data_IF_455558087944
#
_entry.id   IF_455558087944
#
_cell.length_a   1.000
_cell.length_b   1.000
_cell.length_c   1.000
_cell.angle_alpha   90.00
_cell.angle_beta   90.00
_cell.angle_gamma   90.00
#
_symmetry.space_group_name_H-M   'P 1'
#
loop_
_entity.id
_entity.type
_entity.pdbx_description
1 polymer ?
#
# COMPACT_ATOMS: atom_id res chain seq x y z
N UNK A 1 15.48 -60.28 28.47
CA UNK A 1 14.46 -59.43 27.42
C UNK A 1 13.56 -59.25 27.51
N UNK A 2 13.57 -57.38 28.53
CA UNK A 2 13.68 -56.38 27.55
C UNK A 2 12.50 -55.99 26.38
N UNK A 3 11.84 -55.12 26.99
CA UNK A 3 10.68 -54.06 26.19
C UNK A 3 10.94 -53.04 26.83
N UNK A 4 11.69 -51.92 25.92
CA UNK A 4 12.33 -50.77 26.94
C UNK A 4 10.82 -49.56 26.72
N UNK A 5 11.05 -48.82 27.68
CA UNK A 5 10.77 -47.71 27.92
C UNK A 5 11.08 -46.68 26.67
N UNK A 6 10.54 -46.50 25.77
CA UNK A 6 10.92 -44.77 25.10
C UNK A 6 9.72 -43.97 25.44
N UNK A 7 10.42 -43.09 26.49
CA UNK A 7 9.68 -42.22 27.17
C UNK A 7 9.81 -40.56 26.11
N UNK A 8 9.19 -41.02 25.03
CA UNK A 8 8.76 -39.75 24.37
C UNK A 8 8.77 -38.63 25.16
N UNK A 9 9.78 -37.72 25.73
CA UNK A 9 9.21 -36.56 26.26
C UNK A 9 9.26 -35.52 25.21
N UNK A 10 7.82 -35.19 25.06
CA UNK A 10 7.42 -33.99 24.68
C UNK A 10 7.78 -32.97 25.29
N UNK A 11 8.92 -32.05 25.63
CA UNK A 11 8.95 -30.75 26.29
C UNK A 11 7.67 -30.05 25.62
N UNK A 12 6.78 -30.19 26.72
CA UNK A 12 5.50 -28.89 26.95
C UNK A 12 6.12 -27.47 27.05
N UNK A 13 6.02 -26.36 25.92
CA UNK A 13 6.24 -25.28 26.24
C UNK A 13 5.78 -24.47 27.03
N UNK A 14 6.67 -23.96 28.41
CA UNK A 14 6.27 -23.36 29.82
C UNK A 14 5.99 -21.95 28.91
N UNK A 15 4.72 -21.02 28.88
CA UNK A 15 5.30 -19.62 28.68
C UNK A 15 5.26 -18.72 29.71
N UNK A 16 5.49 -19.38 30.79
CA UNK A 16 6.03 -18.64 32.39
C UNK A 16 7.28 -18.62 32.05
N UNK A 17 7.84 -19.93 31.17
CA UNK A 17 9.39 -19.39 31.44
C UNK A 17 10.20 -18.96 30.06
N UNK A 18 9.39 -18.25 29.14
CA UNK A 18 9.48 -17.43 27.80
C UNK A 18 10.19 -16.39 28.68
N UNK A 19 11.06 -15.46 28.38
CA UNK A 19 11.25 -14.04 28.32
C UNK A 19 10.31 -13.42 27.41
N UNK A 20 9.16 -13.01 26.86
CA UNK A 20 8.60 -12.44 26.32
C UNK A 20 9.02 -11.00 26.53
N UNK A 21 9.84 -10.24 27.08
CA UNK A 21 10.77 -8.41 27.27
C UNK A 21 11.48 -9.10 25.88
N UNK A 22 12.33 -10.12 26.04
CA UNK A 22 12.84 -10.27 25.04
C UNK A 22 12.44 -10.29 23.48
N UNK A 23 11.53 -10.92 23.22
CA UNK A 23 10.29 -10.73 22.26
C UNK A 23 10.02 -10.22 21.36
N UNK A 24 9.59 -8.51 22.79
CA UNK A 24 8.86 -7.70 22.59
C UNK A 24 10.10 -6.76 21.78
N UNK A 25 11.14 -6.88 22.51
CA UNK A 25 12.42 -6.01 22.63
C UNK A 25 12.42 -5.77 20.78
N UNK A 26 12.76 -7.03 20.26
CA UNK A 26 12.79 -7.60 18.77
C UNK A 26 11.52 -7.26 17.39
N UNK A 27 10.65 -7.17 18.21
CA UNK A 27 9.38 -7.06 17.83
C UNK A 27 9.32 -5.89 16.75
N UNK A 28 8.34 -6.11 15.31
CA UNK A 28 9.07 -4.97 14.19
C UNK A 28 7.58 -4.04 14.05
N UNK A 29 6.95 -4.31 15.28
CA UNK A 29 5.88 -2.89 15.11
C UNK A 29 6.37 -2.05 16.78
N UNK A 30 6.11 -1.23 17.17
CA UNK A 30 6.21 0.06 18.49
C UNK A 30 5.58 -0.88 19.81
N UNK A 31 6.42 -0.97 20.39
CA UNK A 31 5.97 -0.96 21.59
C UNK A 31 5.73 -0.52 22.70
N UNK A 32 4.94 -0.01 23.52
CA UNK A 32 5.01 0.27 24.91
C UNK A 32 4.29 -0.03 26.10
N UNK A 33 5.32 -0.16 27.08
CA UNK A 33 3.81 -0.49 27.87
C UNK A 33 4.21 0.25 29.32
N UNK A 34 2.73 0.68 29.68
CA UNK A 34 2.93 1.88 30.78
C UNK A 34 1.85 0.94 31.95
N UNK A 35 2.29 1.37 33.41
CA UNK A 35 1.88 0.96 34.67
C UNK A 35 0.56 1.86 34.93
N UNK A 36 -0.28 1.63 35.67
CA UNK A 36 -1.79 2.15 36.25
C UNK A 36 -1.40 3.96 36.38
N UNK A 37 -0.40 4.20 36.45
CA UNK A 37 -0.23 5.64 36.54
C UNK A 37 0.27 6.38 34.88
N UNK A 38 0.21 5.39 34.34
CA UNK A 38 1.08 5.57 32.88
C UNK A 38 2.27 5.82 32.59
N UNK A 39 3.04 5.76 33.83
CA UNK A 39 4.58 5.96 33.28
C UNK A 39 5.42 4.69 32.81
N UNK A 40 5.69 5.56 31.56
CA UNK A 40 6.25 3.98 30.65
C UNK A 40 7.39 3.19 31.18
N UNK A 41 7.55 1.93 31.20
CA UNK A 41 8.16 1.04 31.93
C UNK A 41 8.61 0.08 30.87
N UNK A 42 7.72 0.30 29.62
CA UNK A 42 8.85 -0.86 28.70
C UNK A 42 8.67 0.37 27.14
N UNK A 43 9.20 0.10 26.18
CA UNK A 43 9.64 0.83 24.94
C UNK A 43 10.60 0.09 24.14
N UNK A 44 10.46 -0.29 23.21
CA UNK A 44 10.94 -1.20 22.23
C UNK A 44 12.11 -0.05 21.28
N UNK A 45 12.84 -0.51 20.66
CA UNK A 45 13.62 -0.03 19.19
C UNK A 45 12.77 0.43 18.24
N UNK A 46 11.87 -0.42 17.69
CA UNK A 46 11.34 -0.12 16.46
C UNK A 46 10.19 1.48 17.13
N UNK A 47 9.81 1.54 18.53
CA UNK A 47 9.01 2.93 18.94
C UNK A 47 9.82 3.84 18.89
N UNK A 48 11.26 3.50 19.54
CA UNK A 48 12.39 5.28 19.74
C UNK A 48 12.78 5.44 18.06
N UNK A 49 12.48 4.81 17.07
CA UNK A 49 12.29 5.06 15.60
C UNK A 49 11.25 5.81 15.34
N UNK A 50 9.86 5.57 15.69
CA UNK A 50 8.75 5.52 15.25
C UNK A 50 8.64 7.22 15.67
N UNK A 51 9.31 7.52 17.06
CA UNK A 51 8.98 8.61 17.76
C UNK A 51 10.43 9.48 17.33
N UNK A 52 11.69 9.12 17.28
CA UNK A 52 13.08 9.57 16.97
C UNK A 52 13.48 10.07 18.40
N UNK A 53 13.35 9.60 19.11
CA UNK A 53 13.42 9.26 20.52
C UNK A 53 14.85 7.96 20.73
N UNK A 54 15.21 8.50 21.72
CA UNK A 54 16.01 7.10 22.23
C UNK A 54 15.09 6.84 23.79
N UNK A 55 14.86 5.23 23.64
CA UNK A 55 14.23 4.11 24.82
C UNK A 55 14.88 4.75 26.05
N UNK A 56 15.60 5.05 26.26
CA UNK A 56 16.38 5.80 27.73
C UNK A 56 15.83 6.80 28.13
N UNK A 57 15.63 7.57 27.32
CA UNK A 57 15.19 9.18 27.41
C UNK A 57 13.46 8.63 28.32
N UNK A 58 12.79 7.62 27.20
CA UNK A 58 11.74 8.06 27.70
C UNK A 58 10.98 7.02 29.59
N UNK A 59 12.19 6.07 29.40
CA UNK A 59 11.57 4.85 30.38
C UNK A 59 11.72 6.00 32.03
N UNK A 60 10.35 5.31 32.58
CA UNK A 60 10.23 6.12 34.06
C UNK A 60 9.49 7.66 33.48
N UNK A 61 9.29 7.93 32.33
CA UNK A 61 8.31 9.27 32.17
C UNK A 61 6.92 9.31 31.98
N UNK A 62 6.04 9.65 32.39
CA UNK A 62 4.50 9.65 32.32
C UNK A 62 4.49 9.90 30.50
N UNK A 63 3.54 8.81 29.69
CA UNK A 63 3.15 8.71 28.35
C UNK A 63 2.74 10.25 27.60
N UNK A 64 1.83 10.86 28.69
CA UNK A 64 1.82 12.65 28.56
C UNK A 64 2.53 13.33 28.64
N UNK A 65 3.86 12.96 29.68
CA UNK A 65 4.90 13.21 29.27
C UNK A 65 5.97 13.69 28.03
N UNK A 66 5.91 12.74 27.63
CA UNK A 66 6.50 12.29 25.92
C UNK A 66 5.46 12.87 24.70
N UNK A 67 4.45 13.00 25.07
CA UNK A 67 3.62 13.12 23.87
C UNK A 67 2.83 14.20 24.20
N UNK A 68 2.34 15.41 22.95
CA UNK A 68 1.63 16.22 23.34
C UNK A 68 -0.34 15.69 23.53
N UNK A 69 -0.65 14.84 23.98
CA UNK A 69 -1.46 14.19 24.67
C UNK A 69 -2.12 14.19 25.86
N UNK A 70 -2.88 14.16 25.97
CA UNK A 70 -4.09 14.09 27.40
C UNK A 70 -4.75 12.81 27.68
N UNK A 71 -5.35 12.59 29.11
CA UNK A 71 -5.91 11.13 29.03
C UNK A 71 -6.84 11.35 28.58
N UNK A 72 -7.89 12.27 27.38
CA UNK A 72 -8.67 11.52 27.14
C UNK A 72 -8.33 11.28 25.55
N UNK A 73 -7.11 11.56 24.87
CA UNK A 73 -6.46 11.76 23.73
C UNK A 73 -5.57 10.40 23.35
N UNK A 74 -4.79 9.93 24.40
CA UNK A 74 -4.16 8.87 24.36
C UNK A 74 -4.34 7.33 24.92
N UNK A 75 -4.17 6.68 23.81
CA UNK A 75 -5.08 5.52 23.96
C UNK A 75 -4.35 4.35 24.95
N UNK A 76 -3.23 4.83 25.62
CA UNK A 76 -3.04 3.93 26.80
C UNK A 76 -3.87 4.31 28.14
N UNK A 77 -3.97 5.44 28.13
CA UNK A 77 -4.78 6.53 29.04
C UNK A 77 -6.55 5.79 28.74
N UNK A 78 -6.76 5.75 27.59
CA UNK A 78 -8.25 5.33 27.60
C UNK A 78 -8.33 4.12 27.57
N UNK A 79 -7.35 3.29 27.49
CA UNK A 79 -7.36 1.72 27.98
C UNK A 79 -7.02 1.50 29.29
N UNK A 80 -6.40 1.95 29.83
CA UNK A 80 -6.41 2.19 31.19
C UNK A 80 -7.80 2.65 32.26
N UNK A 81 -8.27 3.65 32.16
CA UNK A 81 -9.52 4.26 32.10
C UNK A 81 -10.23 3.50 32.19
N UNK A 82 -10.64 2.90 31.08
CA UNK A 82 -11.66 1.86 30.46
C UNK A 82 -11.80 0.16 30.93
N UNK A 83 -10.94 0.27 30.89
CA UNK A 83 -10.29 -1.98 31.17
C UNK A 83 -10.70 -2.22 30.07
N UNK A 84 -10.90 -2.03 28.92
CA UNK A 84 -10.86 -2.63 27.80
C UNK A 84 -9.82 -2.40 26.89
N UNK A 85 -9.47 -3.51 26.30
CA UNK A 85 -9.03 -3.76 24.79
C UNK A 85 -9.22 -2.24 23.58
N UNK A 86 -8.57 -1.60 22.91
CA UNK A 86 -8.74 -0.31 21.94
C UNK A 86 -7.51 -1.11 21.27
N UNK A 87 -8.30 -1.63 19.93
CA UNK A 87 -7.47 -1.82 18.45
C UNK A 87 -7.72 -1.04 17.47
N UNK A 88 -6.78 -1.26 16.63
CA UNK A 88 -6.94 -0.10 15.12
C UNK A 88 -6.87 1.22 15.67
N UNK A 89 -6.98 1.58 16.27
CA UNK A 89 -7.64 2.93 16.29
C UNK A 89 -6.28 3.89 16.03
N UNK A 90 -6.51 4.73 14.64
CA UNK A 90 -5.84 5.49 14.23
C UNK A 90 -5.31 6.75 15.17
N UNK A 91 -4.04 6.89 14.94
CA UNK A 91 -3.30 8.03 16.18
C UNK A 91 -2.57 8.78 15.14
N UNK A 92 -2.21 10.41 15.69
CA UNK A 92 -1.64 11.09 15.33
C UNK A 92 -0.96 11.81 16.42
N UNK A 93 0.33 11.60 16.58
CA UNK A 93 0.71 12.35 18.05
C UNK A 93 2.01 12.72 17.23
N UNK A 94 2.47 14.02 18.25
CA UNK A 94 3.49 14.45 18.38
C UNK A 94 4.10 14.21 19.77
N UNK A 95 5.45 14.32 19.02
CA UNK A 95 6.73 14.02 20.51
C UNK A 95 7.04 15.15 21.08
N UNK A 96 7.38 15.59 22.04
CA UNK A 96 7.70 17.03 22.95
C UNK A 96 8.99 17.67 22.00
N UNK A 97 9.79 16.19 21.53
CA UNK A 97 11.15 16.79 20.21
C UNK A 97 10.25 17.28 18.86
N UNK A 98 9.49 17.48 19.05
CA UNK A 98 8.67 18.13 17.79
C UNK A 98 8.34 16.75 16.60
N UNK A 99 8.77 15.73 16.73
CA UNK A 99 8.64 14.47 15.59
C UNK A 99 6.79 14.31 15.89
N UNK A 100 6.43 14.24 14.52
CA UNK A 100 4.67 13.74 14.15
C UNK A 100 4.65 12.55 13.60
N UNK A 101 3.84 11.45 14.40
CA UNK A 101 4.06 10.30 14.23
C UNK A 101 2.55 10.18 13.55
N UNK A 102 2.11 9.01 12.49
CA UNK A 102 0.66 8.50 11.79
C UNK A 102 0.64 7.20 11.97
N UNK A 103 -0.08 6.15 13.05
CA UNK A 103 -0.16 5.59 13.68
C UNK A 103 -1.42 4.64 13.43
N UNK A 104 -1.01 3.18 13.75
CA UNK A 104 -2.25 2.48 14.07
C UNK A 104 -1.91 1.74 15.17
N UNK A 105 -3.04 1.62 16.31
CA UNK A 105 -2.44 1.93 17.81
C UNK A 105 -3.51 1.01 18.49
N UNK A 106 -3.17 -0.25 19.37
CA UNK A 106 -3.84 -0.98 20.00
C UNK A 106 -3.32 -1.31 20.73
N UNK A 107 -3.72 -0.94 22.13
CA UNK A 107 -3.80 -0.73 23.52
C UNK A 107 -4.72 -2.00 24.22
N UNK A 108 -4.08 -2.77 25.05
CA UNK A 108 -4.31 -4.27 25.62
C UNK A 108 -4.22 -3.84 26.93
N UNK A 109 -5.09 -4.01 27.94
CA UNK A 109 -4.85 -3.90 29.49
C UNK A 109 -3.91 -5.33 30.24
N UNK A 110 -3.33 -4.63 30.94
CA UNK A 110 -2.35 -5.99 31.27
C UNK A 110 -3.20 -6.38 32.96
N UNK A 111 -2.83 -7.53 32.79
CA UNK A 111 -3.54 -8.08 34.09
C UNK A 111 -2.42 -8.77 35.27
N UNK A 112 -2.08 -9.09 36.57
CA UNK A 112 -1.59 -9.72 36.85
C UNK A 112 -2.80 -10.16 37.98
N UNK A 113 -2.87 -11.65 37.62
CA UNK A 113 -3.78 -12.35 38.32
C UNK A 113 -5.32 -11.88 37.86
N UNK A 114 -6.19 -11.12 38.84
CA UNK A 114 -7.40 -10.49 38.21
C UNK A 114 -7.23 -8.91 38.45
N UNK A 115 -5.91 -8.34 38.77
CA UNK A 115 -5.67 -7.17 39.40
C UNK A 115 -4.79 -6.32 37.99
N UNK A 116 -5.98 -5.42 37.56
CA UNK A 116 -5.03 -4.61 35.89
C UNK A 116 -3.55 -3.90 36.72
N UNK A 117 -2.81 -4.29 36.15
CA UNK A 117 -1.57 -3.73 36.62
C UNK A 117 -1.03 -2.36 35.53
N UNK A 118 -1.10 -2.47 34.43
CA UNK A 118 -0.67 -1.48 33.41
C UNK A 118 -1.81 -1.82 31.66
N UNK A 119 -1.28 -1.07 30.92
CA UNK A 119 -1.40 -1.33 29.56
C UNK A 119 -0.14 -1.46 28.06
N UNK A 120 -0.49 -2.53 27.80
CA UNK A 120 0.22 -2.50 26.26
C UNK A 120 0.17 -1.59 25.03
N UNK A 121 0.54 -1.48 24.29
CA UNK A 121 0.19 -0.33 23.25
C UNK A 121 0.99 -1.10 22.11
N UNK A 122 0.78 -1.20 21.04
CA UNK A 122 0.97 -2.19 19.83
C UNK A 122 1.09 -0.49 18.93
N UNK A 123 2.27 -0.28 18.15
CA UNK A 123 2.10 1.17 17.08
C UNK A 123 2.72 0.60 16.40
N UNK A 124 1.89 0.94 14.96
CA UNK A 124 2.52 0.74 13.93
C UNK A 124 2.70 2.06 13.02
N UNK A 125 3.56 2.00 12.79
CA UNK A 125 3.83 3.82 12.30
C UNK A 125 3.36 3.47 10.62
N UNK A 126 2.92 4.44 10.13
CA UNK A 126 2.32 4.71 8.64
C UNK A 126 3.22 5.41 8.37
N UNK A 127 3.75 6.91 8.57
CA UNK A 127 5.07 7.02 8.03
C UNK A 127 5.69 6.28 6.97
N UNK A 128 5.98 5.35 7.78
CA UNK A 128 6.59 3.84 6.94
C UNK A 128 5.91 3.12 5.58
N UNK A 129 4.64 3.41 5.53
CA UNK A 129 3.83 3.15 4.50
C UNK A 129 3.97 4.13 3.16
N UNK A 130 4.12 5.77 3.50
CA UNK A 130 4.45 6.53 2.47
C UNK A 130 5.94 6.47 2.44
N UNK A 131 6.57 6.30 3.38
CA UNK A 131 8.29 5.98 3.63
C UNK A 131 8.31 4.65 2.86
N UNK A 132 7.96 4.06 2.96
CA UNK A 132 8.11 2.70 1.98
C UNK A 132 7.41 2.42 0.85
N UNK A 133 6.43 3.43 0.22
CA UNK A 133 6.52 3.72 -1.22
C UNK A 133 6.87 4.48 -1.57
N UNK A 134 7.91 5.19 -1.27
CA UNK A 134 9.10 6.64 -1.39
C UNK A 134 10.23 5.59 -1.45
N UNK A 135 10.53 5.15 -0.49
CA UNK A 135 11.82 4.04 -0.12
C UNK A 135 11.58 3.23 -1.16
N UNK A 136 10.53 1.83 -1.66
CA UNK A 136 10.68 0.78 -2.50
C UNK A 136 10.45 2.08 -3.92
N UNK A 137 9.92 2.81 -3.66
CA UNK A 137 10.44 4.14 -5.14
C UNK A 137 12.24 4.13 -5.05
N UNK A 138 12.78 4.35 -4.63
CA UNK A 138 14.02 4.94 -4.26
C UNK A 138 15.21 3.77 -3.64
N UNK A 139 14.84 2.50 -2.73
CA UNK A 139 15.75 1.77 -2.52
C UNK A 139 16.28 0.66 -3.48
N UNK A 140 15.37 0.63 -4.38
CA UNK A 140 16.15 -0.37 -5.90
C UNK A 140 17.66 0.82 -5.90
N UNK A 141 18.69 0.28 -6.69
CA UNK A 141 20.10 1.01 -6.57
C UNK A 141 19.70 2.21 -7.58
N UNK A 142 20.46 3.47 -7.32
CA UNK A 142 20.62 4.57 -8.13
C UNK A 142 20.38 4.61 -9.79
N UNK A 143 20.17 3.50 -9.83
CA UNK A 143 20.29 3.37 -11.90
C UNK A 143 19.35 2.85 -12.50
N UNK A 144 17.57 3.43 -11.51
CA UNK A 144 16.99 2.33 -12.27
C UNK A 144 15.59 3.17 -12.40
N UNK A 145 15.24 4.76 -12.20
CA UNK A 145 14.11 5.56 -12.23
C UNK A 145 14.63 6.25 -13.53
N UNK A 146 14.32 5.89 -14.92
CA UNK A 146 14.98 6.92 -16.11
C UNK A 146 14.18 8.03 -16.07
N UNK A 147 13.08 8.41 -15.34
CA UNK A 147 12.41 9.71 -15.35
C UNK A 147 12.13 10.36 -13.82
N UNK A 148 12.10 11.76 -13.69
CA UNK A 148 11.97 12.49 -12.99
C UNK A 148 10.91 12.93 -12.14
N UNK A 149 9.49 11.73 -12.91
CA UNK A 149 8.23 12.13 -12.41
C UNK A 149 7.80 10.27 -12.02
N UNK A 150 8.59 9.96 -11.06
CA UNK A 150 8.07 8.68 -10.57
C UNK A 150 7.93 7.44 -11.60
N UNK A 151 7.76 7.51 -12.79
CA UNK A 151 7.88 6.32 -13.42
C UNK A 151 9.25 5.85 -14.23
N UNK A 152 8.81 4.78 -14.61
CA UNK A 152 10.12 3.91 -15.33
C UNK A 152 9.71 3.15 -16.82
N UNK A 153 8.61 3.12 -16.72
CA UNK A 153 8.12 2.14 -17.70
C UNK A 153 7.47 2.82 -19.21
N UNK A 154 7.49 2.86 -20.21
CA UNK A 154 7.26 3.48 -21.64
C UNK A 154 6.86 2.04 -22.46
N UNK A 155 6.21 2.48 -23.76
CA UNK A 155 5.46 1.43 -24.33
C UNK A 155 6.67 0.81 -24.92
N UNK A 156 7.71 0.82 -24.58
CA UNK A 156 8.95 -0.18 -25.50
C UNK A 156 9.04 -1.55 -24.37
N UNK A 157 8.99 -0.98 -23.01
CA UNK A 157 8.51 -2.02 -22.05
C UNK A 157 7.78 -3.01 -21.68
N UNK A 158 6.76 -2.68 -22.76
CA UNK A 158 5.34 -3.48 -23.17
C UNK A 158 5.68 -4.37 -24.48
N UNK A 159 5.59 -5.82 -23.63
CA UNK A 159 6.09 -6.74 -24.38
C UNK A 159 4.94 -7.58 -24.84
N UNK A 160 4.81 -7.80 -26.33
CA UNK A 160 3.76 -8.29 -26.69
C UNK A 160 3.28 -8.68 -28.40
N UNK A 161 3.23 -9.24 -28.81
CA UNK A 161 2.55 -9.13 -30.71
C UNK A 161 1.48 -9.70 -30.81
N UNK A 162 0.57 -10.23 -30.03
CA UNK A 162 -1.00 -10.32 -29.57
C UNK A 162 -1.83 -9.84 -30.62
N UNK A 163 -2.55 -9.70 -31.53
CA UNK A 163 -3.10 -9.14 -32.35
C UNK A 163 -4.49 -8.24 -31.46
N UNK A 164 -4.80 -8.79 -30.38
CA UNK A 164 -5.59 -7.82 -29.29
C UNK A 164 -4.87 -6.84 -28.33
N UNK A 165 -3.84 -7.59 -27.99
CA UNK A 165 -2.31 -6.62 -26.73
C UNK A 165 -2.31 -5.52 -27.56
N UNK A 166 -1.67 -5.68 -29.06
CA UNK A 166 -1.26 -4.81 -30.15
C UNK A 166 -2.48 -3.73 -30.13
N UNK A 167 -4.24 -4.07 -30.34
CA UNK A 167 -5.10 -3.21 -30.19
C UNK A 167 -5.09 -2.13 -28.71
N UNK A 168 -4.75 -2.89 -27.66
CA UNK A 168 -4.96 -2.29 -26.38
C UNK A 168 -3.89 -1.20 -26.76
N UNK A 169 -2.28 -1.62 -26.91
CA UNK A 169 -0.96 -0.52 -27.37
C UNK A 169 -2.10 0.41 -27.88
N UNK A 170 -2.12 0.24 -29.27
CA UNK A 170 -2.37 1.53 -30.03
C UNK A 170 -3.70 2.79 -29.10
N UNK A 171 -4.57 2.37 -28.43
CA UNK A 171 -5.69 2.79 -27.71
C UNK A 171 -5.10 3.14 -26.98
N UNK A 172 -4.06 3.18 -26.19
CA UNK A 172 -2.87 3.49 -24.95
C UNK A 172 -2.15 4.64 -25.18
N UNK A 173 -1.77 4.19 -26.58
CA UNK A 173 -1.17 5.67 -27.49
C UNK A 173 -1.72 6.91 -27.40
N UNK A 174 -3.03 6.63 -28.29
CA UNK A 174 -4.15 7.33 -28.43
C UNK A 174 -4.43 8.27 -27.36
N UNK A 175 -4.66 7.11 -26.38
CA UNK A 175 -5.23 7.85 -24.77
C UNK A 175 -4.13 8.39 -24.19
N UNK A 176 -2.62 8.78 -24.55
CA UNK A 176 -1.90 9.64 -23.83
C UNK A 176 -1.81 11.15 -24.42
N UNK A 177 -2.25 11.06 -25.49
CA UNK A 177 -2.41 12.71 -25.86
C UNK A 177 -3.67 12.67 -25.75
N UNK A 178 -4.76 12.10 -25.01
CA UNK A 178 -6.27 13.19 -25.14
C UNK A 178 -6.21 13.05 -23.40
N UNK A 179 -6.59 14.66 -22.59
CA UNK A 179 -6.83 15.22 -21.59
C UNK A 179 -7.73 14.12 -20.87
N UNK A 180 -8.84 12.97 -21.30
CA UNK A 180 -9.71 12.12 -21.01
C UNK A 180 -9.45 11.00 -20.06
N UNK A 181 -10.11 10.75 -18.96
CA UNK A 181 -10.08 9.30 -18.32
C UNK A 181 -10.11 8.37 -18.60
N UNK A 182 -8.98 7.59 -18.28
CA UNK A 182 -8.61 6.24 -19.13
C UNK A 182 -9.08 4.71 -17.99
N UNK A 183 -9.68 3.85 -18.42
CA UNK A 183 -10.12 2.82 -17.62
C UNK A 183 -9.31 2.10 -18.28
N UNK A 184 -8.60 1.43 -17.81
CA UNK A 184 -7.73 -0.15 -17.89
C UNK A 184 -8.15 -1.14 -17.13
N UNK A 185 -8.76 -2.61 -17.67
CA UNK A 185 -9.16 -4.03 -17.55
C UNK A 185 -8.73 -4.69 -17.16
N UNK A 186 -8.26 -5.59 -16.91
CA UNK A 186 -7.54 -6.90 -17.03
C UNK A 186 -7.30 -7.60 -16.12
N UNK A 187 -6.86 -8.61 -15.82
CA UNK A 187 -6.18 -9.47 -14.79
C UNK A 187 -5.42 -8.96 -13.63
N UNK A 188 -5.51 -9.79 -12.46
CA UNK A 188 -4.21 -9.07 -12.27
C UNK A 188 -2.93 -9.72 -12.10
N UNK A 189 -1.66 -8.72 -12.37
CA UNK A 189 -0.15 -9.78 -13.06
C UNK A 189 -0.47 -9.30 -14.66
N UNK A 190 -1.51 -8.64 -15.36
CA UNK A 190 -1.38 -8.63 -16.53
C UNK A 190 -0.54 -7.13 -17.16
N UNK A 191 -0.21 -6.74 -16.52
CA UNK A 191 0.53 -5.27 -16.76
C UNK A 191 -0.07 -4.26 -16.83
N UNK A 192 -1.22 -4.01 -16.07
CA UNK A 192 -2.18 -2.51 -16.07
C UNK A 192 -0.70 -1.17 -15.59
N UNK A 193 -0.25 -1.63 -14.72
CA UNK A 193 0.25 -0.61 -14.20
C UNK A 193 1.62 0.05 -15.24
N UNK A 194 2.50 -1.50 -16.57
CA UNK A 194 2.88 -0.63 -17.19
C UNK A 194 2.44 0.13 -18.33
N UNK A 195 1.30 -0.22 -18.79
CA UNK A 195 0.43 1.23 -19.51
C UNK A 195 -0.25 1.81 -18.63
N UNK A 196 -0.38 2.40 -17.66
CA UNK A 196 -0.57 3.68 -16.99
C UNK A 196 0.42 4.41 -17.04
N UNK A 197 1.96 3.56 -16.23
CA UNK A 197 2.90 4.52 -16.85
C UNK A 197 3.64 5.34 -18.07
N UNK A 198 3.13 3.98 -19.31
CA UNK A 198 3.22 4.03 -20.44
C UNK A 198 2.57 5.30 -21.23
N UNK A 199 1.31 5.36 -20.94
CA UNK A 199 0.08 6.32 -21.12
C UNK A 199 0.89 7.78 -20.65
N UNK A 200 1.29 7.71 -19.24
CA UNK A 200 1.53 9.14 -18.48
C UNK A 200 2.85 9.97 -19.50
N UNK A 201 3.97 8.65 -19.62
CA UNK A 201 5.25 8.84 -20.42
C UNK A 201 4.77 9.24 -21.79
N UNK A 202 3.94 9.24 -22.32
CA UNK A 202 3.95 9.58 -24.04
C UNK A 202 2.67 10.65 -23.69
N UNK A 203 2.03 11.26 -23.17
CA UNK A 203 1.28 12.54 -22.58
C UNK A 203 2.19 13.67 -22.29
N UNK A 204 1.69 14.79 -23.01
CA UNK A 204 2.05 16.12 -22.64
C UNK A 204 2.29 16.45 -21.63
N UNK A 205 1.79 15.00 -19.88
CA UNK A 205 2.27 15.47 -19.11
C UNK A 205 3.34 14.87 -18.10
N UNK A 206 4.04 14.78 -19.40
CA UNK A 206 5.66 13.60 -18.80
C UNK A 206 6.65 14.24 -17.98
N UNK A 207 6.26 15.69 -17.89
CA UNK A 207 7.55 16.17 -17.28
C UNK A 207 7.23 16.54 -15.91
N UNK A 208 5.52 16.16 -15.14
CA UNK A 208 4.65 16.54 -14.17
C UNK A 208 4.54 15.05 -13.37
N UNK A 209 3.87 15.13 -12.05
CA UNK A 209 4.16 14.37 -11.04
C UNK A 209 3.44 12.63 -11.68
N UNK A 210 4.04 11.68 -11.72
CA UNK A 210 2.62 10.31 -11.93
C UNK A 210 2.45 9.91 -10.48
N UNK A 211 1.47 9.97 -9.67
CA UNK A 211 1.19 9.39 -8.61
C UNK A 211 0.38 7.82 -8.58
N UNK A 212 0.87 7.00 -8.26
CA UNK A 212 0.34 5.55 -7.75
C UNK A 212 -0.12 5.24 -6.58
N UNK A 213 -1.76 4.58 -6.68
CA UNK A 213 -2.08 4.25 -5.70
C UNK A 213 -2.73 2.83 -5.90
N UNK A 214 -2.76 2.18 -5.37
CA UNK A 214 -3.51 0.51 -4.95
C UNK A 214 -4.75 0.58 -3.83
N UNK A 215 -5.58 0.69 -4.45
CA UNK A 215 -7.04 1.18 -3.32
C UNK A 215 -6.88 -0.30 -2.33
N UNK A 216 -6.99 -1.74 -3.09
CA UNK A 216 -6.72 -2.76 -2.34
C UNK A 216 -5.68 -2.94 -1.38
N UNK A 217 -4.32 -2.70 -1.08
CA UNK A 217 -3.53 -2.08 -0.35
C UNK A 217 -3.33 -1.64 0.90
N UNK A 218 -4.61 -0.77 0.94
CA UNK A 218 -5.10 0.47 1.55
C UNK A 218 -5.65 0.27 2.61
N UNK A 219 -5.56 0.47 4.08
CA UNK A 219 -7.43 0.08 4.77
C UNK A 219 -8.26 1.82 4.30
N UNK A 220 -9.24 1.19 4.51
CA UNK A 220 -10.58 1.89 3.80
C UNK A 220 -10.94 3.24 4.85
N UNK A 221 -10.19 3.31 6.05
CA UNK A 221 -10.31 4.61 7.12
C UNK A 221 -9.04 5.67 6.51
N UNK A 222 -7.53 4.81 6.18
CA UNK A 222 -6.71 5.53 6.05
C UNK A 222 -6.57 6.06 4.46
N UNK A 223 -7.40 5.61 3.37
CA UNK A 223 -7.40 6.16 1.97
C UNK A 223 -7.81 7.00 1.95
N UNK A 224 -9.02 7.36 2.56
CA UNK A 224 -9.57 8.78 2.26
C UNK A 224 -8.95 9.98 2.64
N UNK A 225 -7.91 10.01 3.72
CA UNK A 225 -6.92 11.32 4.23
C UNK A 225 -5.81 11.39 3.16
N UNK A 226 -5.58 9.97 2.62
CA UNK A 226 -4.37 9.86 1.68
C UNK A 226 -4.56 10.42 0.40
N UNK A 227 -5.61 10.17 0.32
CA UNK A 227 -6.54 10.51 -1.36
C UNK A 227 -6.99 11.99 -1.25
N UNK A 228 -7.30 12.47 -0.38
CA UNK A 228 -7.95 13.74 -0.37
C UNK A 228 -7.04 15.06 0.76
N UNK A 229 -6.24 14.92 1.45
CA UNK A 229 -5.92 15.46 2.49
C UNK A 229 -6.58 15.37 3.81
N UNK A 230 -5.81 15.81 4.89
CA UNK A 230 -6.73 15.90 6.10
C UNK A 230 -6.39 18.05 6.33
N UNK A 231 -7.26 18.90 6.95
CA UNK A 231 -7.19 19.55 7.35
C UNK A 231 -7.46 19.66 9.02
N UNK A 232 -6.91 20.88 9.91
CA UNK A 232 -6.67 20.97 11.16
C UNK A 232 -8.30 20.85 11.82
N UNK A 233 -8.20 19.69 12.47
CA UNK A 233 -9.11 19.90 13.50
C UNK A 233 -10.35 18.75 12.75
N UNK A 234 -10.03 18.20 11.75
CA UNK A 234 -10.80 17.54 10.77
C UNK A 234 -11.53 16.20 12.09
N UNK A 235 -9.93 15.68 13.45
CA UNK A 235 -10.36 14.90 14.32
C UNK A 235 -9.53 14.66 14.68
N UNK A 236 -9.81 14.25 15.88
CA UNK A 236 -8.88 14.35 17.43
C UNK A 236 -7.38 14.13 16.81
N UNK A 237 -6.26 15.75 16.91
CA UNK A 237 -4.99 15.32 16.17
C UNK A 237 -4.87 15.59 14.81
N UNK A 238 -5.53 15.75 13.95
CA UNK A 238 -5.54 15.84 12.63
C UNK A 238 -4.62 17.24 12.42
N UNK A 239 -3.80 16.99 11.39
CA UNK A 239 -2.97 17.82 10.76
C UNK A 239 -3.61 18.76 9.39
N UNK A 240 -3.41 19.75 9.32
CA UNK A 240 -3.25 20.23 7.62
C UNK A 240 -2.00 19.34 6.67
N UNK A 241 -2.50 18.56 6.15
CA UNK A 241 -1.59 17.65 4.79
C UNK A 241 -2.52 17.49 3.88
N UNK A 242 -1.85 17.80 2.55
CA UNK A 242 -2.55 18.12 0.96
C UNK A 242 -2.13 16.41 0.88
N UNK A 243 -3.43 16.25 0.35
CA UNK A 243 -3.90 14.65 -0.25
C UNK A 243 -2.70 14.50 -1.51
N UNK A 244 -3.22 13.14 -2.17
CA UNK A 244 -2.48 12.69 -3.17
C UNK A 244 -3.40 13.44 -4.77
N UNK A 245 -4.55 13.88 -4.55
CA UNK A 245 -4.94 14.80 -5.71
C UNK A 245 -4.01 16.08 -5.66
N UNK A 246 -3.66 16.69 -4.54
CA UNK A 246 -3.41 17.82 -4.89
C UNK A 246 -1.80 17.90 -5.32
N UNK A 247 -1.12 17.01 -4.18
CA UNK A 247 0.28 16.42 -4.60
C UNK A 247 0.14 16.05 -6.03
N UNK A 248 -0.71 15.56 -6.87
CA UNK A 248 -0.43 14.86 -8.40
C UNK A 248 -0.72 16.18 -9.33
N UNK A 249 -1.38 17.20 -8.75
CA UNK A 249 -1.81 18.39 -9.41
C UNK A 249 -0.44 19.02 -10.67
N UNK A 250 -1.69 18.99 -12.06
CA UNK A 250 -0.61 19.21 -13.36
C UNK A 250 -0.08 18.57 -14.29
N UNK A 251 0.11 16.59 -12.94
CA UNK A 251 0.21 15.29 -13.30
C UNK A 251 -0.77 14.55 -13.66
N UNK A 252 -0.37 13.20 -13.52
CA UNK A 252 -1.48 12.01 -13.52
C UNK A 252 -1.20 11.59 -12.28
N UNK A 253 -2.39 10.76 -11.70
CA UNK A 253 -2.55 9.76 -10.80
C UNK A 253 -3.48 8.98 -11.14
N UNK A 254 -2.91 7.66 -10.95
CA UNK A 254 -3.11 6.07 -11.03
C UNK A 254 -3.71 5.78 -9.83
N UNK A 255 -5.32 5.08 -10.25
CA UNK A 255 -5.96 4.41 -9.44
C UNK A 255 -6.10 3.09 -9.26
N UNK A 256 -5.26 2.34 -9.04
CA UNK A 256 -5.08 0.76 -9.58
C UNK A 256 -6.15 0.16 -8.43
N UNK A 257 -6.99 -0.69 -9.06
CA UNK A 257 -8.07 -1.56 -8.39
C UNK A 257 -9.11 -0.87 -7.80
N UNK A 258 -9.60 -0.04 -8.69
CA UNK A 258 -10.52 0.68 -7.77
C UNK A 258 -11.94 0.22 -7.32
N UNK A 259 -11.97 -1.02 -8.13
CA UNK A 259 -13.20 -1.62 -7.42
C UNK A 259 -13.29 -2.42 -6.02
N UNK A 260 -11.88 -1.77 -5.66
CA UNK A 260 -11.64 -2.37 -4.25
C UNK A 260 -11.52 -1.10 -3.10
N UNK A 261 -11.91 0.28 -4.13
CA UNK A 261 -12.20 1.38 -3.49
C UNK A 261 -13.91 1.07 -2.17
N UNK A 262 -13.85 1.37 -1.29
CA UNK A 262 -15.28 1.44 -0.54
C UNK A 262 -16.20 2.26 -1.21
N UNK A 263 -17.40 2.05 -1.13
CA UNK A 263 -18.29 2.35 -2.07
C UNK A 263 -18.56 4.28 -1.62
N UNK A 264 -18.71 4.91 -0.64
CA UNK A 264 -18.79 6.23 0.42
C UNK A 264 -17.70 7.12 -0.06
N UNK A 265 -16.02 6.41 -0.37
CA UNK A 265 -15.01 7.01 -1.50
C UNK A 265 -15.14 7.46 -2.63
N UNK A 266 -15.80 6.27 -3.05
CA UNK A 266 -15.79 6.24 -4.81
C UNK A 266 -17.14 7.09 -4.94
N UNK A 267 -18.42 7.56 -4.10
CA UNK A 267 -19.07 9.16 -4.47
C UNK A 267 -18.22 10.13 -4.17
N UNK A 268 -17.29 10.26 -3.39
CA UNK A 268 -15.89 11.61 -3.06
C UNK A 268 -15.31 12.10 -4.20
N UNK A 269 -14.79 10.94 -4.60
CA UNK A 269 -13.75 10.60 -6.13
C UNK A 269 -14.77 11.08 -7.21
N UNK A 270 -16.03 10.58 -7.11
CA UNK A 270 -16.80 11.14 -8.42
C UNK A 270 -16.74 12.95 -8.24
N UNK A 271 -17.27 13.28 -7.37
CA UNK A 271 -17.05 14.69 -7.33
C UNK A 271 -15.90 15.09 -7.64
N UNK A 272 -14.75 14.83 -7.11
CA UNK A 272 -13.82 15.11 -7.45
C UNK A 272 -13.39 15.59 -9.03
N UNK A 273 -13.77 14.17 -10.01
CA UNK A 273 -13.76 14.20 -11.39
C UNK A 273 -14.37 14.73 -11.81
N UNK A 274 -16.05 15.29 -11.25
CA UNK A 274 -16.59 16.06 -11.98
C UNK A 274 -16.53 17.43 -11.72
N UNK A 275 -16.36 18.27 -10.21
CA UNK A 275 -15.89 19.89 -10.26
C UNK A 275 -14.87 20.09 -10.45
N UNK A 276 -13.79 19.11 -10.71
CA UNK A 276 -12.38 18.83 -10.61
C UNK A 276 -11.55 20.01 -9.46
N UNK A 277 -12.13 19.67 -8.73
CA UNK A 277 -11.91 20.50 -6.98
C UNK A 277 -11.81 19.54 -6.10
N UNK A 278 -10.82 19.42 -4.92
CA UNK A 278 -10.45 18.33 -3.94
C UNK A 278 -10.99 19.13 -2.81
N UNK A 279 -11.34 18.99 -1.70
CA UNK A 279 -11.80 19.70 -0.32
C UNK A 279 -11.12 18.51 0.56
N UNK A 280 -10.39 18.81 1.43
CA UNK A 280 -9.39 18.09 2.59
C UNK A 280 -10.65 17.78 3.46
N UNK A 281 -10.51 16.47 3.96
CA UNK A 281 -11.39 16.01 5.14
C UNK A 281 -11.30 17.32 6.39
N UNK A 282 -12.28 17.19 6.70
CA UNK A 282 -12.73 18.58 7.57
C UNK A 282 -12.32 20.02 7.54
N UNK A 283 -12.25 20.13 6.16
CA UNK A 283 -12.05 21.70 5.44
C UNK A 283 -13.51 21.92 4.52
N UNK A 284 -13.37 23.31 4.59
CA UNK A 284 -14.37 23.77 3.46
C UNK A 284 -13.76 24.25 2.48
N UNK A 285 -12.60 24.13 2.41
CA UNK A 285 -11.65 25.49 0.89
C UNK A 285 -11.19 24.40 0.07
N UNK A 286 -11.70 24.57 -1.05
CA UNK A 286 -11.70 23.43 -2.36
C UNK A 286 -10.19 24.13 -2.97
N UNK A 287 -9.89 23.09 -3.28
CA UNK A 287 -8.35 23.23 -4.22
C UNK A 287 -8.70 23.11 -5.60
N UNK A 288 -8.65 23.92 -6.63
CA UNK A 288 -8.79 23.57 -8.42
C UNK A 288 -7.73 22.25 -8.57
N UNK A 289 -8.28 21.41 -9.46
CA UNK A 289 -6.99 20.49 -9.89
C UNK A 289 -7.54 20.01 -10.98
N UNK A 290 -6.01 20.59 -12.23
CA UNK A 290 -5.66 19.36 -13.28
C UNK A 290 -4.82 18.39 -13.18
N UNK A 291 -5.78 17.50 -13.69
CA UNK A 291 -5.27 15.58 -12.96
C UNK A 291 -5.57 14.91 -14.75
N UNK A 292 -4.47 14.37 -15.53
CA UNK A 292 -4.62 12.94 -15.84
C UNK A 292 -5.49 12.17 -14.72
N UNK A 293 -6.58 11.14 -14.89
CA UNK A 293 -7.04 9.69 -14.40
C UNK A 293 -6.49 9.14 -14.70
N UNK A 294 -5.81 8.07 -14.40
CA UNK A 294 -6.25 6.68 -14.95
C UNK A 294 -6.65 5.66 -13.48
N UNK A 295 -7.25 4.98 -13.79
CA UNK A 295 -7.78 3.99 -13.14
C UNK A 295 -7.95 2.40 -13.87
N UNK A 296 -7.42 1.54 -12.87
CA UNK A 296 -7.56 0.08 -12.79
C UNK A 296 -8.45 -0.66 -12.15
N UNK A 297 -9.32 -1.65 -13.26
CA UNK A 297 -9.91 -2.67 -12.33
C UNK A 297 -9.66 -3.79 -12.80
N UNK A 298 -9.82 -5.26 -11.34
CA UNK A 298 -9.26 -6.41 -11.84
C UNK A 298 -10.60 -7.46 -12.19
N UNK A 299 -11.59 -7.03 -12.58
CA UNK A 299 -12.56 -7.91 -12.87
C UNK A 299 -12.99 -6.81 -13.42
N UNK A 300 -14.29 -7.53 -14.71
CA UNK A 300 -15.25 -6.84 -15.57
C UNK A 300 -15.96 -5.65 -14.71
N UNK A 301 -15.91 -4.77 -15.69
CA UNK A 301 -16.64 -3.80 -14.96
C UNK A 301 -18.20 -4.24 -14.57
N UNK A 302 -19.30 -4.42 -15.88
CA UNK A 302 -20.57 -5.06 -15.63
C UNK A 302 -20.59 -5.85 -14.14
N UNK A 303 -19.60 -6.74 -13.95
CA UNK A 303 -19.45 -7.81 -12.82
C UNK A 303 -19.44 -7.34 -11.68
N UNK A 304 -18.55 -6.08 -11.37
CA UNK A 304 -18.11 -5.15 -10.45
C UNK A 304 -19.13 -4.43 -9.84
N UNK A 305 -19.90 -3.92 -11.31
CA UNK A 305 -21.07 -2.86 -10.97
C UNK A 305 -22.10 -3.91 -9.95
N UNK A 306 -22.65 -5.12 -10.66
CA UNK A 306 -23.73 -6.25 -10.06
C UNK A 306 -23.22 -6.72 -8.75
N UNK A 307 -21.76 -6.48 -8.25
CA UNK A 307 -21.00 -6.87 -7.03
C UNK A 307 -21.45 -5.93 -6.10
N UNK A 308 -21.97 -4.50 -6.57
CA UNK A 308 -21.92 -3.55 -5.71
C UNK A 308 -20.30 -2.78 -5.43
N UNK A 309 -19.43 -3.80 -5.97
CA UNK A 309 -17.78 -3.20 -5.75
C UNK A 309 -17.70 -1.84 -6.91
N UNK A 310 -18.17 -1.66 -7.52
CA UNK A 310 -18.50 0.00 -7.93
C UNK A 310 -19.82 0.79 -8.87
N UNK A 311 -19.55 1.72 -8.67
CA UNK A 311 -20.67 2.43 -8.85
C UNK A 311 -20.87 2.72 -10.42
N UNK A 312 -22.01 2.51 -10.81
CA UNK A 312 -22.17 2.95 -12.16
C UNK A 312 -22.28 4.05 -13.08
N UNK A 313 -22.27 5.44 -11.98
CA UNK A 313 -22.13 6.65 -12.41
C UNK A 313 -20.09 6.99 -12.43
N UNK A 314 -19.87 6.47 -11.47
CA UNK A 314 -18.13 6.94 -11.72
C UNK A 314 -17.75 6.15 -12.58
N UNK A 315 -18.04 4.67 -13.09
CA UNK A 315 -17.79 3.69 -13.96
C UNK A 315 -17.98 4.72 -14.88
N UNK A 316 -19.11 5.16 -15.37
CA UNK A 316 -19.46 6.30 -16.74
C UNK A 316 -18.02 7.20 -16.60
N UNK A 317 -17.89 8.04 -15.75
CA UNK A 317 -16.62 9.33 -15.38
C UNK A 317 -15.75 8.79 -15.70
N UNK A 318 -15.36 7.41 -15.46
CA UNK A 318 -13.57 6.97 -15.56
C UNK A 318 -13.31 6.44 -16.84
N UNK A 319 -14.47 5.72 -17.06
CA UNK A 319 -14.26 4.84 -18.67
C UNK A 319 -14.56 5.23 -19.51
N UNK A 320 -14.12 6.87 -19.76
CA UNK A 320 -14.07 7.72 -21.30
C UNK A 320 -13.69 6.99 -21.93
N UNK A 321 -12.07 6.36 -22.24
CA UNK A 321 -11.39 5.91 -22.99
C UNK A 321 -10.96 4.25 -22.04
N UNK A 322 -11.94 2.92 -22.44
CA UNK A 322 -11.30 1.68 -21.83
C UNK A 322 -10.81 1.37 -22.91
N UNK A 323 -9.77 0.54 -22.23
CA UNK A 323 -8.83 -0.46 -22.55
C UNK A 323 -8.80 -1.38 -21.80
N UNK A 324 -9.06 -2.79 -22.52
CA UNK A 324 -9.22 -4.34 -22.07
C UNK A 324 -7.43 -4.97 -22.74
N UNK A 325 -6.96 -4.87 -21.09
CA UNK A 325 -5.54 -5.57 -21.54
C UNK A 325 -5.89 -7.34 -21.34
N UNK A 326 -5.90 -8.07 -22.68
CA UNK A 326 -5.98 -9.34 -22.44
C UNK A 326 -4.71 -10.37 -21.40
N UNK A 327 -5.41 -11.17 -20.62
CA UNK A 327 -4.74 -12.07 -19.71
C UNK A 327 -3.50 -12.78 -21.13
N UNK A 328 -2.76 -13.40 -19.91
CA UNK A 328 -1.51 -13.88 -20.87
C UNK A 328 -1.71 -15.36 -21.56
N UNK A 329 -2.80 -16.01 -21.17
CA UNK A 329 -3.38 -17.23 -21.84
C UNK A 329 -4.41 -16.72 -23.15
N UNK A 330 -4.66 -15.52 -23.26
CA UNK A 330 -5.54 -14.95 -24.38
C UNK A 330 -4.39 -14.42 -25.31
N UNK A 331 -3.21 -14.21 -25.42
CA UNK A 331 -2.16 -13.96 -25.86
C UNK A 331 -1.08 -15.04 -27.09
N UNK A 332 -1.68 -16.03 -26.74
CA UNK A 332 -0.98 -17.32 -27.46
C UNK A 332 0.86 -17.06 -27.42
N UNK A 333 1.55 -16.88 -28.46
CA UNK A 333 2.66 -16.99 -28.64
C UNK A 333 3.43 -15.76 -27.61
N UNK A 334 3.14 -14.98 -27.52
CA UNK A 334 3.49 -14.01 -26.10
C UNK A 334 4.12 -14.64 -24.97
N UNK A 335 3.68 -15.55 -24.76
CA UNK A 335 4.27 -16.47 -23.35
C UNK A 335 5.85 -17.28 -23.77
N UNK A 336 6.07 -17.06 -25.34
CA UNK A 336 7.57 -17.45 -25.74
C UNK A 336 8.53 -16.28 -25.83
N UNK A 337 8.36 -15.41 -26.17
CA UNK A 337 8.46 -13.96 -25.97
C UNK A 337 8.80 -13.25 -25.11
N UNK A 338 8.32 -13.41 -24.01
CA UNK A 338 8.37 -13.12 -22.57
C UNK A 338 8.92 -13.80 -21.70
N UNK A 339 9.00 -15.03 -22.03
CA UNK A 339 10.44 -15.96 -21.68
C UNK A 339 11.92 -15.50 -21.88
N UNK A 340 12.15 -15.31 -23.43
CA UNK A 340 13.16 -15.05 -23.98
C UNK A 340 13.20 -13.04 -23.25
N UNK A 341 12.40 -12.74 -23.00
CA UNK A 341 12.77 -11.22 -22.62
C UNK A 341 13.35 -11.23 -20.99
N UNK A 342 12.91 -12.29 -20.56
CA UNK A 342 12.72 -12.24 -18.86
C UNK A 342 14.42 -13.18 -18.90
N UNK A 343 14.53 -14.21 -19.58
CA UNK A 343 16.05 -14.60 -19.72
C UNK A 343 16.92 -13.39 -19.63
N UNK A 344 16.83 -12.51 -20.99
CA UNK A 344 17.82 -11.86 -21.37
C UNK A 344 17.93 -10.78 -20.25
N UNK A 345 17.07 -10.32 -19.44
CA UNK A 345 16.76 -9.41 -18.37
C UNK A 345 17.90 -10.01 -16.97
N UNK A 346 17.31 -11.10 -16.53
CA UNK A 346 18.15 -11.79 -15.75
C UNK A 346 19.66 -11.77 -15.89
N UNK A 347 19.77 -12.21 -17.55
CA UNK A 347 21.60 -12.45 -17.44
C UNK A 347 21.77 -11.45 -17.37
N UNK A 348 21.52 -10.09 -17.97
CA UNK A 348 22.00 -9.19 -17.37
C UNK A 348 22.16 -8.60 -16.10
N UNK A 349 21.21 -8.42 -14.95
CA UNK A 349 21.20 -8.28 -13.68
C UNK A 349 22.22 -9.07 -13.18
N UNK A 350 22.26 -10.56 -13.38
CA UNK A 350 22.85 -11.80 -12.60
C UNK A 350 24.29 -11.91 -13.58
N UNK A 351 24.84 -11.39 -14.24
CA UNK A 351 25.84 -11.90 -14.96
C UNK A 351 25.97 -13.65 -15.78
N UNK A 352 25.15 -13.82 -16.11
CA UNK A 352 24.42 -15.25 -16.19
C UNK A 352 24.67 -15.32 -17.63
N UNK A 353 24.65 -16.08 -18.22
CA UNK A 353 23.98 -16.74 -20.12
C UNK A 353 23.19 -17.75 -20.38
N UNK A 354 22.52 -17.45 -19.82
CA UNK A 354 20.80 -18.64 -19.83
C UNK A 354 21.03 -18.41 -21.16
N UNK A 355 21.18 -19.54 -22.26
CA UNK A 355 20.16 -19.28 -23.85
C UNK A 355 18.66 -19.41 -24.01
N UNK A 356 18.12 -20.06 -22.93
CA UNK A 356 16.63 -20.35 -23.46
C UNK A 356 16.53 -21.05 -22.37
N UNK A 357 14.67 -21.86 -22.62
CA UNK A 357 14.50 -23.11 -22.10
C UNK A 357 14.22 -23.98 -22.39
N UNK A 358 14.09 -25.24 -22.58
CA UNK A 358 14.12 -26.54 -23.44
C UNK A 358 12.86 -26.52 -23.99
N UNK A 359 12.94 -27.07 -24.80
CA UNK A 359 11.30 -27.45 -25.70
C UNK A 359 10.18 -27.78 -24.94
N UNK A 360 10.75 -28.68 -24.50
CA UNK A 360 9.56 -29.31 -23.32
C UNK A 360 9.35 -28.46 -22.51
N UNK A 361 9.72 -27.88 -21.56
CA UNK A 361 9.01 -26.58 -20.56
C UNK A 361 8.23 -25.47 -21.62
N UNK A 362 8.93 -25.13 -22.74
CA UNK A 362 8.36 -24.28 -23.32
C UNK A 362 7.00 -25.21 -23.64
N UNK A 363 7.09 -25.91 -24.19
CA UNK A 363 5.57 -26.67 -24.54
C UNK A 363 4.73 -26.73 -22.84
N UNK A 364 5.14 -26.98 -22.25
CA UNK A 364 4.86 -27.14 -20.65
C UNK A 364 4.13 -25.44 -20.23
N UNK A 365 5.10 -24.47 -20.45
CA UNK A 365 4.77 -23.34 -20.10
C UNK A 365 3.53 -22.52 -21.00
N UNK A 366 3.22 -23.32 -22.49
CA UNK A 366 2.34 -22.74 -23.37
C UNK A 366 1.21 -23.57 -23.34
N UNK A 367 1.14 -24.47 -22.53
CA UNK A 367 -0.35 -25.15 -21.51
C UNK A 367 -0.63 -24.87 -20.54
N UNK A 368 0.11 -23.92 -19.93
CA UNK A 368 -0.36 -23.84 -18.71
C UNK A 368 -0.97 -22.01 -18.72
N UNK A 369 -2.39 -22.07 -17.88
CA UNK A 369 -3.03 -20.87 -18.17
C UNK A 369 -2.63 -19.59 -17.21
N UNK A 370 -1.50 -19.69 -16.73
CA UNK A 370 -1.06 -18.99 -15.97
C UNK A 370 -2.45 -17.98 -15.33
N UNK A 371 -2.63 -18.10 -14.34
CA UNK A 371 -3.67 -17.44 -13.09
C UNK A 371 -3.00 -15.92 -13.04
N UNK A 372 -1.70 -16.15 -12.13
CA UNK A 372 -1.18 -14.74 -11.89
C UNK A 372 -0.36 -14.09 -13.39
N UNK A 373 -0.84 -14.20 -14.47
CA UNK A 373 -0.61 -13.66 -15.52
C UNK A 373 0.92 -13.47 -16.03
N UNK A 374 1.44 -12.43 -16.72
CA UNK A 374 2.77 -12.28 -16.83
C UNK A 374 4.15 -12.17 -15.68
N UNK A 375 3.12 -11.91 -14.18
CA UNK A 375 3.81 -11.66 -12.81
C UNK A 375 4.19 -12.82 -12.54
N UNK A 376 3.01 -14.05 -12.64
CA UNK A 376 3.69 -15.44 -12.08
C UNK A 376 5.07 -16.32 -12.85
N UNK A 377 4.55 -15.64 -14.59
CA UNK A 377 5.64 -16.43 -15.61
C UNK A 377 6.96 -15.39 -15.22
N UNK A 378 7.05 -14.66 -15.10
CA UNK A 378 8.42 -13.77 -14.46
C UNK A 378 8.73 -14.23 -13.30
N UNK A 379 7.79 -14.86 -12.34
CA UNK A 379 8.52 -15.21 -11.04
C UNK A 379 9.00 -16.70 -11.22
N UNK A 380 8.46 -17.38 -12.63
CA UNK A 380 8.98 -18.93 -12.70
C UNK A 380 10.01 -18.97 -13.46
N UNK A 381 10.35 -18.25 -14.38
CA UNK A 381 11.83 -17.60 -15.07
C UNK A 381 12.66 -17.15 -14.49
#
# INVERSE_FOLDING_TARGET
>A
MDKGKESNTESSLDLDTIDLVKVLADFDEGVIIADREGRIIFYNKTMGKIDDLDPQEVLGKKVTDIYELNAETSIIYRCLNSGQPIINDPLIYRTRLGKTAYTLDSALPLFQREKMVGAICFVKDYNLFQGAFEAAAQSLPPTANPYDNGTRFTFRDIVGEAPQFMRAIKMARMAANSPSSVMLVGDTGSGKELFAQAIHNHSPRKKYPYIAINCAAIPENLLEGILFGTARGAFTGAMDKPGLFERANGGTVFLDEINSMPIGLQAKLLRVLQEKKVRRVGSLKETELNLKVISSVNKEPRRAIQEEALRIDLFYRLAVIYIRIPALKERGDDTQLLVHYFITALNQALGKRVKGVSREVMECFKAYDWPGNVRELQNTV
#
